data_IF_484498131071
#
_entry.id   IF_484498131071
#
_cell.length_a   1.000
_cell.length_b   1.000
_cell.length_c   1.000
_cell.angle_alpha   90.00
_cell.angle_beta   90.00
_cell.angle_gamma   90.00
#
_symmetry.space_group_name_H-M   'P 1'
#
loop_
_entity.id
_entity.type
_entity.pdbx_description
1 polymer ?
#
# COMPACT_ATOMS: atom_id res chain seq x y z
N UNK A 1 6.43 -20.92 3.08
CA UNK A 1 5.34 -20.36 4.25
C UNK A 1 4.81 -18.75 3.90
N UNK A 2 3.93 -18.15 3.48
CA UNK A 2 3.99 -16.78 3.02
C UNK A 2 3.55 -16.00 4.45
N UNK A 3 5.21 -15.20 4.52
CA UNK A 3 4.60 -13.89 5.28
C UNK A 3 3.68 -13.46 5.43
N UNK A 4 2.97 -13.33 6.22
CA UNK A 4 1.96 -12.32 6.45
C UNK A 4 2.60 -10.50 6.43
N UNK A 5 2.26 -9.74 5.51
CA UNK A 5 2.53 -8.44 5.29
C UNK A 5 2.23 -8.02 6.89
N UNK A 6 3.46 -6.59 7.93
CA UNK A 6 2.98 -6.21 8.77
C UNK A 6 1.55 -5.60 8.84
N UNK A 7 1.37 -4.44 7.87
CA UNK A 7 0.18 -4.25 8.00
C UNK A 7 -1.23 -5.42 8.05
N UNK A 8 -0.97 -6.71 7.37
CA UNK A 8 -2.33 -7.52 7.33
C UNK A 8 -2.06 -7.89 8.63
N UNK A 9 -0.87 -7.99 9.61
CA UNK A 9 -1.15 -8.51 10.54
C UNK A 9 -1.60 -8.15 11.86
N UNK A 10 -1.66 -6.61 11.67
CA UNK A 10 -2.23 -5.59 12.48
C UNK A 10 -3.89 -5.83 12.20
N UNK A 11 -4.17 -5.40 10.96
CA UNK A 11 -5.27 -5.92 10.42
C UNK A 11 -6.40 -7.19 11.07
N UNK A 12 -5.41 -8.44 10.93
CA UNK A 12 -5.85 -9.41 11.32
C UNK A 12 -6.39 -9.49 13.18
N UNK A 13 -5.49 -8.96 13.61
CA UNK A 13 -5.80 -8.63 14.98
C UNK A 13 -6.43 -7.49 15.34
N UNK A 14 -6.83 -6.78 14.62
CA UNK A 14 -7.82 -5.79 15.12
C UNK A 14 -9.49 -6.52 14.68
N UNK A 15 -9.50 -7.39 13.97
CA UNK A 15 -10.66 -8.43 13.13
C UNK A 15 -10.81 -8.88 14.72
N UNK A 16 -9.51 -9.52 15.29
CA UNK A 16 -9.85 -10.56 15.97
C UNK A 16 -10.32 -9.78 17.11
N UNK A 17 -9.94 -8.54 17.72
CA UNK A 17 -10.36 -7.80 19.15
C UNK A 17 -12.10 -7.21 18.66
N UNK A 18 -12.44 -7.11 17.63
CA UNK A 18 -13.76 -6.63 17.40
C UNK A 18 -14.39 -7.88 17.30
N UNK A 19 -14.16 -9.16 17.10
CA UNK A 19 -14.74 -10.38 17.08
C UNK A 19 -14.89 -10.59 18.66
N UNK A 20 -13.79 -10.41 19.02
CA UNK A 20 -14.18 -10.83 20.42
C UNK A 20 -14.49 -9.92 21.44
N UNK A 21 -15.35 -8.63 21.07
CA UNK A 21 -16.27 -7.60 21.70
C UNK A 21 -17.71 -7.94 21.15
N UNK A 22 -18.03 -8.28 19.68
CA UNK A 22 -18.71 -8.57 19.04
C UNK A 22 -19.63 -10.18 20.00
N UNK A 23 -18.67 -10.84 20.30
CA UNK A 23 -19.31 -12.07 21.09
C UNK A 23 -19.65 -11.69 22.58
N UNK A 24 -19.04 -11.08 23.48
CA UNK A 24 -19.29 -10.15 24.48
C UNK A 24 -19.89 -9.04 24.94
N UNK A 25 -20.52 -8.88 23.36
CA UNK A 25 -22.05 -7.74 23.37
C UNK A 25 -23.34 -9.14 23.20
N UNK A 26 -22.99 -10.65 23.16
CA UNK A 26 -24.23 -11.36 22.96
C UNK A 26 -24.47 -12.09 24.45
N UNK A 27 -22.89 -12.68 25.31
CA UNK A 27 -22.64 -13.76 25.98
C UNK A 27 -23.49 -13.19 27.40
N UNK A 28 -23.42 -11.67 27.65
CA UNK A 28 -23.62 -11.03 28.90
C UNK A 28 -23.87 -9.91 29.39
N UNK A 29 -24.72 -9.16 29.79
CA UNK A 29 -25.12 -8.07 30.17
C UNK A 29 -24.18 -7.27 31.12
N UNK A 30 -23.27 -8.08 32.05
CA UNK A 30 -22.65 -7.15 33.06
C UNK A 30 -21.20 -7.09 33.19
N UNK A 31 -20.81 -8.39 31.73
CA UNK A 31 -19.50 -8.39 31.81
C UNK A 31 -18.70 -7.49 31.39
N UNK A 32 -19.54 -6.11 30.25
CA UNK A 32 -18.66 -5.62 29.52
C UNK A 32 -17.85 -4.93 29.60
N UNK A 33 -17.78 -4.12 30.63
CA UNK A 33 -17.17 -2.76 31.23
C UNK A 33 -15.68 -3.45 31.34
N UNK A 34 -15.62 -5.10 32.17
CA UNK A 34 -14.45 -5.53 32.22
C UNK A 34 -13.76 -6.11 31.20
N UNK A 35 -14.61 -6.49 30.27
CA UNK A 35 -13.94 -6.96 29.13
C UNK A 35 -12.29 -6.14 28.83
N UNK A 36 -11.33 -7.79 28.49
CA UNK A 36 -10.20 -6.66 28.34
C UNK A 36 -10.01 -5.21 27.48
N UNK A 37 -10.34 -5.98 26.13
CA UNK A 37 -10.19 -4.82 24.85
C UNK A 37 -11.38 -3.72 25.21
N UNK A 38 -12.38 -3.43 25.79
CA UNK A 38 -13.01 -2.25 26.37
C UNK A 38 -12.44 -1.77 27.09
N UNK A 39 -11.61 -1.98 28.34
CA UNK A 39 -10.49 -1.46 29.27
C UNK A 39 -9.84 -0.62 27.96
N UNK A 40 -9.25 -1.65 27.26
CA UNK A 40 -7.91 -1.00 26.59
C UNK A 40 -8.72 0.07 25.51
N UNK A 41 -9.42 -0.11 24.96
CA UNK A 41 -10.30 1.00 24.02
C UNK A 41 -10.98 2.39 24.88
N UNK A 42 -10.63 2.23 26.46
CA UNK A 42 -11.53 3.26 27.41
C UNK A 42 -10.02 3.98 27.19
N UNK A 43 -8.92 3.31 27.74
CA UNK A 43 -7.50 4.15 28.22
C UNK A 43 -7.05 4.42 26.54
N UNK A 44 -7.28 4.06 25.70
CA UNK A 44 -6.63 4.60 24.47
C UNK A 44 -7.13 5.48 23.33
N UNK A 45 -8.53 4.20 23.18
CA UNK A 45 -9.49 5.42 22.24
C UNK A 45 -10.16 6.35 22.74
N UNK A 46 -10.29 6.48 24.52
CA UNK A 46 -11.46 7.38 24.77
C UNK A 46 -12.55 7.16 25.13
N UNK A 47 -12.71 5.74 24.86
CA UNK A 47 -14.43 5.11 24.95
C UNK A 47 -15.10 4.69 26.10
N UNK A 48 -15.14 6.84 26.65
CA UNK A 48 -15.85 6.53 28.09
C UNK A 48 -17.34 6.42 28.27
N UNK A 49 -18.11 5.64 28.82
CA UNK A 49 -19.16 6.07 28.97
C UNK A 49 -19.61 5.86 30.60
N UNK A 50 -20.75 5.97 30.66
CA UNK A 50 -21.03 6.52 32.51
C UNK A 50 -22.20 5.33 32.76
N UNK A 51 -22.67 4.87 31.88
CA UNK A 51 -23.88 3.83 31.60
C UNK A 51 -23.61 2.63 30.75
N UNK A 52 -24.03 1.42 31.23
CA UNK A 52 -23.57 0.50 30.17
C UNK A 52 -24.43 -0.03 29.19
N UNK A 53 -26.03 0.95 28.84
CA UNK A 53 -26.46 0.84 28.02
C UNK A 53 -26.17 1.82 26.74
N UNK A 54 -25.32 2.83 27.23
CA UNK A 54 -24.88 3.62 26.88
C UNK A 54 -23.42 2.98 25.72
N UNK A 55 -22.43 2.15 26.52
CA UNK A 55 -21.15 1.72 26.40
C UNK A 55 -21.57 0.51 25.42
N UNK A 56 -22.83 -0.38 25.33
CA UNK A 56 -23.58 -1.03 24.51
C UNK A 56 -23.71 -0.65 22.84
N UNK A 57 -24.36 0.44 23.30
CA UNK A 57 -24.65 1.40 21.80
C UNK A 57 -23.23 1.92 21.20
N UNK A 58 -22.45 2.20 21.68
CA UNK A 58 -21.08 2.72 21.06
C UNK A 58 -20.58 1.99 20.66
N UNK A 59 -20.27 0.46 21.04
CA UNK A 59 -18.97 -0.45 21.25
C UNK A 59 -20.03 -1.41 19.67
N UNK A 60 -21.21 -1.30 19.76
CA UNK A 60 -22.31 -1.71 18.39
C UNK A 60 -21.58 -0.91 17.28
N UNK A 61 -21.91 0.36 17.43
CA UNK A 61 -22.05 1.45 16.44
C UNK A 61 -20.33 1.75 16.12
N UNK A 62 -19.39 1.19 16.72
CA UNK A 62 -18.20 1.28 16.96
C UNK A 62 -17.39 1.03 15.35
N UNK A 63 -16.31 1.82 14.78
CA UNK A 63 -15.92 1.54 13.82
C UNK A 63 -15.12 0.32 13.68
N UNK A 64 -14.28 -0.80 12.72
CA UNK A 64 -13.33 -1.12 12.40
C UNK A 64 -12.20 -0.45 12.67
N UNK A 65 -12.16 0.75 12.00
CA UNK A 65 -11.03 1.94 11.77
C UNK A 65 -10.27 2.27 13.97
N UNK A 66 -11.31 1.76 14.79
CA UNK A 66 -11.03 2.35 16.06
C UNK A 66 -10.42 1.40 16.67
N UNK A 67 -10.44 -0.04 16.44
CA UNK A 67 -9.45 -1.15 16.49
C UNK A 67 -7.86 -1.56 16.24
N UNK A 68 -8.22 -0.65 15.00
CA UNK A 68 -6.62 -0.08 14.02
C UNK A 68 -5.83 0.68 14.83
N UNK A 69 -6.55 1.87 15.43
CA UNK A 69 -6.27 3.03 16.34
C UNK A 69 -5.93 2.80 17.22
N UNK A 70 -6.46 1.68 18.08
CA UNK A 70 -6.16 0.99 19.96
C UNK A 70 -4.63 0.17 19.45
N UNK A 71 -4.75 -0.17 18.53
CA UNK A 71 -3.35 -1.29 18.38
C UNK A 71 -2.02 -0.33 17.87
N UNK A 72 -2.68 1.05 17.02
CA UNK A 72 -1.66 1.82 16.76
C UNK A 72 -1.17 2.82 18.01
N UNK A 73 -1.94 2.81 18.99
CA UNK A 73 -1.72 3.78 20.09
C UNK A 73 -0.70 2.71 20.94
N UNK A 74 -0.84 1.15 21.22
CA UNK A 74 -0.24 0.55 21.91
C UNK A 74 1.31 0.26 21.42
N UNK A 75 1.66 0.49 20.51
CA UNK A 75 2.83 0.66 19.14
C UNK A 75 2.79 2.07 19.59
N UNK A 76 2.60 2.67 20.18
CA UNK A 76 3.47 3.97 20.47
C UNK A 76 3.07 5.31 18.71
N UNK A 77 1.87 5.04 18.82
CA UNK A 77 1.43 5.72 17.34
C UNK A 77 0.84 6.63 17.62
N UNK A 78 0.33 7.69 17.42
CA UNK A 78 -1.10 8.51 17.66
C UNK A 78 -2.13 7.51 16.73
N UNK A 79 -2.15 7.10 15.68
CA UNK A 79 -3.42 6.92 15.30
C UNK A 79 -3.13 5.41 13.95
N UNK A 80 -4.20 4.84 13.10
CA UNK A 80 -3.75 3.96 12.53
C UNK A 80 -3.16 4.74 10.99
N UNK A 81 -3.44 5.34 10.60
CA UNK A 81 -2.99 6.18 9.15
C UNK A 81 -1.35 6.44 9.83
N UNK A 82 -0.68 7.24 10.95
CA UNK A 82 0.86 7.37 10.96
C UNK A 82 1.25 5.87 11.07
N UNK A 83 0.85 5.02 11.54
CA UNK A 83 1.46 3.83 12.03
C UNK A 83 1.76 3.29 10.41
N UNK A 84 0.53 3.17 10.28
CA UNK A 84 0.17 2.37 8.64
C UNK A 84 1.68 3.04 7.52
N UNK A 85 1.70 4.68 7.37
CA UNK A 85 2.58 5.21 6.67
C UNK A 85 3.85 4.62 7.04
N UNK A 86 4.12 4.59 8.33
CA UNK A 86 5.40 3.72 8.76
C UNK A 86 5.81 2.84 8.20
N UNK A 87 4.66 1.77 8.48
CA UNK A 87 5.15 0.57 8.05
C UNK A 87 5.22 0.22 6.33
N UNK A 88 4.31 1.24 5.58
CA UNK A 88 4.24 1.58 4.03
C UNK A 88 6.03 2.09 3.52
N UNK A 89 6.50 2.89 4.56
CA UNK A 89 7.68 3.47 4.20
C UNK A 89 8.96 2.19 4.90
N UNK A 90 8.47 1.40 5.92
CA UNK A 90 9.22 0.18 5.81
C UNK A 90 9.20 -1.12 4.90
N UNK A 91 8.30 -1.05 3.78
CA UNK A 91 8.42 -2.45 3.07
C UNK A 91 8.71 -1.46 1.87
N UNK A 92 8.30 -0.55 2.04
CA UNK A 92 9.62 0.14 0.26
C UNK A 92 10.38 0.18 0.37
N UNK A 93 11.22 0.60 1.59
CA UNK A 93 12.73 0.14 2.19
C UNK A 93 13.16 -0.77 2.00
N UNK A 94 12.62 -2.10 2.35
CA UNK A 94 12.65 -3.33 2.71
C UNK A 94 12.72 -3.80 1.10
N UNK A 95 11.65 -3.41 0.48
CA UNK A 95 11.14 -3.85 -1.45
C UNK A 95 12.34 -3.12 -2.20
N UNK A 96 13.53 -4.19 -2.86
CA UNK A 96 14.53 -4.04 -3.67
C UNK A 96 14.00 -2.90 -4.93
N UNK A 97 14.46 -1.73 -4.80
CA UNK A 97 14.61 -0.74 -5.81
C UNK A 97 14.17 -1.39 -6.65
N UNK A 98 15.00 -2.25 -7.51
CA UNK A 98 14.87 -2.97 -8.58
C UNK A 98 13.09 -3.38 -8.97
N UNK A 99 12.97 -3.58 -7.65
CA UNK A 99 11.09 -4.49 -8.05
C UNK A 99 10.28 -3.60 -7.67
N UNK A 100 10.10 -2.25 -7.52
CA UNK A 100 8.96 -1.46 -7.30
C UNK A 100 9.62 -0.04 -8.14
N UNK A 101 10.44 0.19 -8.84
CA UNK A 101 11.02 1.35 -9.31
C UNK A 101 9.96 1.90 -10.49
N UNK A 102 9.44 1.45 -11.08
CA UNK A 102 7.91 1.21 -12.14
C UNK A 102 7.00 1.49 -11.74
N UNK A 103 5.94 1.40 -10.54
CA UNK A 103 5.20 1.65 -9.83
C UNK A 103 5.03 2.83 -9.17
N UNK A 104 4.22 3.61 -9.54
CA UNK A 104 3.55 4.51 -8.67
C UNK A 104 2.24 4.59 -8.42
N UNK A 105 1.90 4.42 -7.06
CA UNK A 105 0.06 4.51 -6.33
C UNK A 105 -0.52 5.47 -7.03
N UNK A 106 -1.23 5.64 -7.68
CA UNK A 106 -2.51 7.08 -7.83
C UNK A 106 -1.55 7.93 -9.04
N UNK A 107 -0.50 7.16 -9.85
CA UNK A 107 -0.13 8.02 -10.61
C UNK A 107 -1.69 8.19 -11.50
N UNK A 108 -1.83 8.92 -11.83
CA UNK A 108 -2.98 9.98 -12.79
C UNK A 108 -4.46 8.81 -12.46
N UNK A 109 -5.29 9.72 -12.33
CA UNK A 109 -6.94 9.00 -13.25
C UNK A 109 -6.93 8.10 -13.92
N UNK A 110 -5.84 8.97 -15.21
CA UNK A 110 -5.94 8.12 -16.75
C UNK A 110 -4.89 7.15 -16.57
N UNK A 111 -4.70 6.51 -15.63
CA UNK A 111 -3.69 5.61 -15.94
C UNK A 111 -4.37 4.27 -16.05
N UNK A 112 -4.53 3.86 -17.53
CA UNK A 112 -5.23 2.23 -17.85
C UNK A 112 -3.57 1.33 -17.39
N UNK A 113 -3.65 0.88 -16.47
CA UNK A 113 -2.39 -0.28 -16.65
C UNK A 113 -3.25 -1.80 -16.47
N UNK A 114 -2.94 -2.17 -17.20
CA UNK A 114 -2.78 -3.89 -17.91
C UNK A 114 -2.20 -4.87 -17.33
N UNK A 115 -2.65 -5.57 -15.96
CA UNK A 115 -1.89 -6.47 -15.58
C UNK A 115 -1.93 -7.85 -16.58
N UNK A 116 -0.87 -8.47 -15.74
CA UNK A 116 -0.40 -10.04 -16.55
C UNK A 116 0.35 -10.62 -15.26
N UNK A 117 -0.22 -11.78 -15.02
CA UNK A 117 0.71 -12.99 -14.07
C UNK A 117 1.89 -13.35 -14.61
N UNK A 118 1.65 -13.47 -16.00
CA UNK A 118 3.51 -13.74 -16.60
C UNK A 118 3.69 -13.05 -17.38
N UNK A 119 4.94 -12.94 -17.62
CA UNK A 119 5.83 -12.05 -18.52
C UNK A 119 4.93 -12.62 -20.48
N UNK A 120 5.03 -13.67 -20.60
CA UNK A 120 4.63 -14.00 -21.74
C UNK A 120 3.08 -13.38 -22.69
N UNK A 121 2.08 -13.43 -21.56
CA UNK A 121 1.12 -13.16 -21.61
C UNK A 121 1.36 -11.46 -22.03
N UNK A 122 2.02 -10.64 -21.00
CA UNK A 122 1.99 -9.44 -21.17
C UNK A 122 3.06 -8.90 -22.41
N UNK A 123 4.10 -9.34 -23.16
CA UNK A 123 4.84 -9.43 -24.01
C UNK A 123 3.66 -9.65 -25.70
N UNK A 124 2.74 -10.81 -25.14
CA UNK A 124 2.15 -11.00 -26.52
C UNK A 124 0.69 -9.63 -26.80
N UNK A 125 0.67 -9.15 -25.38
CA UNK A 125 -0.18 -7.94 -25.56
C UNK A 125 0.72 -6.39 -25.41
N UNK A 126 1.85 -6.52 -25.59
CA UNK A 126 2.71 -5.40 -26.22
C UNK A 126 3.07 -5.33 -27.71
N UNK A 127 3.01 -7.01 -28.45
CA UNK A 127 3.38 -7.20 -29.56
C UNK A 127 1.89 -6.63 -30.49
N UNK A 128 1.17 -6.98 -29.43
CA UNK A 128 -0.27 -6.66 -30.83
C UNK A 128 -1.03 -5.36 -30.36
N UNK A 129 -0.93 -4.64 -29.18
CA UNK A 129 -1.10 -2.83 -29.15
C UNK A 129 0.45 -2.35 -28.92
N UNK A 130 0.19 -0.88 -29.60
CA UNK A 130 0.97 0.02 -29.91
C UNK A 130 0.67 0.87 -28.76
N UNK A 131 1.58 2.12 -28.17
CA UNK A 131 1.48 3.05 -27.46
C UNK A 131 1.45 2.29 -26.07
N UNK A 132 1.79 1.29 -25.54
CA UNK A 132 2.06 0.48 -24.30
C UNK A 132 3.66 0.41 -23.95
N UNK A 133 3.99 0.09 -23.02
CA UNK A 133 5.39 0.41 -21.93
C UNK A 133 5.35 -1.05 -21.07
N UNK A 134 6.03 -2.07 -21.15
CA UNK A 134 5.52 -3.28 -20.64
C UNK A 134 7.55 -3.36 -19.06
N UNK A 135 6.62 -2.96 -18.22
CA UNK A 135 6.90 -2.93 -17.12
C UNK A 135 6.94 -3.82 -15.70
N UNK A 136 7.98 -4.14 -15.17
CA UNK A 136 7.51 -5.14 -13.56
C UNK A 136 6.95 -4.36 -12.30
N UNK A 137 6.17 -4.92 -11.29
CA UNK A 137 5.77 -4.84 -10.37
C UNK A 137 6.19 -6.44 -9.21
N UNK A 138 7.22 -6.07 -8.16
CA UNK A 138 6.81 -7.09 -7.90
C UNK A 138 6.64 -8.73 -8.12
N UNK A 139 7.37 -9.21 -9.21
CA UNK A 139 7.55 -10.15 -9.74
C UNK A 139 6.21 -10.42 -10.90
N UNK A 140 4.84 -9.36 -10.78
CA UNK A 140 3.78 -9.37 -11.86
C UNK A 140 4.68 -8.08 -12.52
N UNK A 141 4.55 -8.28 -14.33
CA UNK A 141 4.30 -7.61 -15.03
C UNK A 141 3.05 -6.79 -15.24
N UNK A 142 2.97 -5.39 -15.94
CA UNK A 142 1.92 -4.57 -16.28
C UNK A 142 2.16 -3.67 -17.48
N UNK A 143 1.45 -3.58 -18.69
CA UNK A 143 1.77 -2.65 -19.40
C UNK A 143 1.02 -0.75 -19.30
N UNK A 144 1.52 -0.11 -18.77
CA UNK A 144 1.40 1.07 -18.75
C UNK A 144 1.20 2.17 -20.13
N UNK A 145 0.67 3.27 -19.94
CA UNK A 145 0.74 4.22 -21.19
C UNK A 145 1.46 5.43 -20.87
N UNK A 146 2.03 6.19 -21.57
CA UNK A 146 3.03 7.68 -21.67
C UNK A 146 2.51 8.32 -20.55
N UNK A 147 1.45 8.95 -19.83
CA UNK A 147 1.16 9.30 -18.51
C UNK A 147 1.21 8.78 -16.97
N UNK A 148 1.92 7.52 -17.15
CA UNK A 148 2.26 6.75 -16.16
C UNK A 148 3.66 6.90 -15.97
N UNK A 149 4.48 6.97 -17.05
CA UNK A 149 5.66 7.25 -17.48
C UNK A 149 6.15 8.59 -17.27
N UNK A 150 5.04 9.60 -17.33
CA UNK A 150 5.52 10.79 -16.90
C UNK A 150 4.88 10.91 -15.64
N UNK A 151 4.36 10.12 -15.17
CA UNK A 151 4.13 10.30 -13.27
C UNK A 151 5.43 9.93 -12.59
N UNK A 152 6.07 8.84 -13.44
CA UNK A 152 6.97 8.47 -12.27
C UNK A 152 8.64 8.94 -12.74
N UNK A 153 8.17 10.21 -13.54
CA UNK A 153 9.21 11.18 -14.08
C UNK A 153 10.33 11.24 -15.20
N UNK A 154 10.06 9.87 -16.29
CA UNK A 154 10.94 9.75 -17.50
C UNK A 154 9.79 10.56 -18.54
N UNK A 155 10.53 10.79 -19.33
CA UNK A 155 10.18 11.01 -20.44
C UNK A 155 9.70 9.80 -21.61
N UNK A 156 8.25 9.74 -22.22
CA UNK A 156 7.75 8.82 -22.59
C UNK A 156 8.38 8.84 -24.32
N UNK A 157 9.08 9.78 -24.82
CA UNK A 157 9.21 9.54 -26.27
C UNK A 157 11.04 10.02 -25.92
N UNK A 158 11.34 9.56 -25.04
CA UNK A 158 13.20 9.09 -24.59
C UNK A 158 13.20 7.69 -25.83
N UNK A 159 14.41 7.91 -26.61
CA UNK A 159 14.62 7.01 -27.61
C UNK A 159 15.42 5.54 -26.90
N UNK A 160 15.48 5.95 -25.90
CA UNK A 160 15.80 4.40 -25.34
C UNK A 160 14.52 3.47 -25.01
N UNK A 161 13.60 3.96 -24.53
CA UNK A 161 12.34 3.03 -24.99
C UNK A 161 12.50 2.31 -26.14
N UNK A 162 12.22 2.80 -27.14
CA UNK A 162 12.46 1.97 -28.64
C UNK A 162 14.10 1.17 -28.14
N UNK A 163 15.06 1.64 -27.97
CA UNK A 163 16.09 0.68 -27.87
C UNK A 163 15.55 -0.63 -27.41
N UNK A 164 15.41 -0.50 -26.10
CA UNK A 164 14.90 -1.89 -25.38
C UNK A 164 13.61 -2.22 -26.05
N UNK A 165 12.76 -2.20 -26.57
CA UNK A 165 11.69 -2.46 -27.63
C UNK A 165 10.41 -2.51 -26.61
N UNK A 166 10.15 -1.51 -26.13
CA UNK A 166 9.31 -0.85 -25.09
C UNK A 166 9.28 -1.97 -23.98
N UNK A 167 10.54 -2.92 -23.87
CA UNK A 167 10.53 -3.70 -22.80
C UNK A 167 11.26 -3.90 -21.74
N UNK A 168 11.01 -3.23 -20.24
CA UNK A 168 11.45 -3.42 -19.34
C UNK A 168 12.51 -4.32 -18.86
N UNK A 169 11.24 -5.20 -19.05
CA UNK A 169 11.66 -6.87 -17.90
C UNK A 169 13.04 -7.57 -18.76
N UNK A 170 12.34 -7.63 -20.60
CA UNK A 170 13.57 -8.33 -20.91
C UNK A 170 13.86 -7.34 -22.18
N UNK A 171 15.18 -6.47 -21.68
CA UNK A 171 15.23 -5.50 -22.90
C UNK A 171 16.29 -5.54 -24.01
N UNK A 172 15.89 -5.56 -25.32
CA UNK A 172 16.95 -5.52 -26.53
C UNK A 172 18.18 -4.98 -26.05
N UNK A 173 18.34 -4.03 -25.60
CA UNK A 173 19.33 -2.89 -24.87
C UNK A 173 19.38 -2.82 -23.22
N UNK A 174 19.95 -3.66 -23.24
CA UNK A 174 20.29 -3.53 -21.55
C UNK A 174 21.18 -1.94 -21.25
N UNK A 175 22.14 -1.56 -21.91
CA UNK A 175 22.81 -0.05 -21.67
C UNK A 175 21.56 0.76 -22.01
N UNK A 176 20.44 0.86 -22.45
CA UNK A 176 19.43 1.56 -22.99
C UNK A 176 18.61 1.75 -21.40
N UNK A 177 18.45 0.49 -21.11
CA UNK A 177 17.53 0.96 -19.89
C UNK A 177 18.28 1.02 -18.73
N UNK A 178 19.48 0.87 -18.82
CA UNK A 178 20.31 1.72 -17.80
C UNK A 178 20.41 3.10 -17.82
N UNK A 179 20.43 3.48 -18.96
CA UNK A 179 20.19 4.88 -18.57
C UNK A 179 18.87 5.48 -18.38
N UNK A 180 17.82 5.18 -18.76
CA UNK A 180 16.42 5.72 -18.44
C UNK A 180 16.22 5.18 -16.62
N UNK A 181 16.85 3.62 -16.52
CA UNK A 181 17.16 3.89 -15.11
C UNK A 181 18.05 4.92 -14.16
N UNK A 182 18.87 5.34 -14.34
CA UNK A 182 19.89 6.06 -13.98
C UNK A 182 18.98 7.75 -13.72
N UNK A 183 17.69 7.75 -15.12
CA UNK A 183 17.07 8.92 -15.24
C UNK A 183 16.26 8.85 -14.01
N UNK A 184 15.62 8.16 -14.11
CA UNK A 184 14.73 7.58 -13.05
C UNK A 184 15.22 8.22 -11.37
N UNK A 185 16.03 7.30 -11.19
CA UNK A 185 17.21 7.77 -9.98
C UNK A 185 16.85 9.36 -9.98
N UNK A 186 17.50 9.89 -10.72
CA UNK A 186 17.60 11.29 -10.41
C UNK A 186 16.53 11.99 -10.61
N UNK A 187 15.24 11.64 -11.27
CA UNK A 187 13.99 12.46 -10.90
C UNK A 187 13.47 11.88 -9.71
N UNK A 188 13.43 10.84 -8.99
CA UNK A 188 13.14 11.05 -7.70
C UNK A 188 14.09 11.67 -7.09
N UNK A 189 15.19 11.68 -6.81
CA UNK A 189 16.18 12.77 -6.22
C UNK A 189 15.65 14.29 -5.95
N UNK A 190 15.54 14.59 -7.10
CA UNK A 190 14.45 15.74 -7.63
C UNK A 190 13.53 16.11 -6.61
N UNK A 191 12.38 14.92 -6.65
CA UNK A 191 11.23 15.14 -6.18
C UNK A 191 11.00 15.28 -4.29
N UNK A 192 12.48 14.34 -4.17
CA UNK A 192 12.29 14.13 -2.42
C UNK A 192 13.12 15.46 -2.21
N UNK A 193 13.68 16.32 -2.95
CA UNK A 193 14.27 17.84 -2.33
C UNK A 193 12.95 18.52 -1.64
N UNK A 194 12.63 18.58 -0.57
CA UNK A 194 11.41 19.60 0.07
C UNK A 194 11.79 21.00 -0.96
N UNK A 195 10.99 21.40 -1.25
CA UNK A 195 10.58 22.86 -2.41
C UNK A 195 10.85 23.86 -1.00
N UNK A 196 12.72 23.93 -1.50
CA UNK A 196 13.32 25.18 -0.88
C UNK A 196 12.04 26.71 -1.29
N UNK A 197 11.20 27.41 -0.30
CA UNK A 197 11.13 28.77 0.17
C UNK A 197 10.23 28.86 1.45
#
# INVERSE_FOLDING_TARGET
MKTISPIDKYRLQAARLQKSVKQALEDDPGGLARHPVVQRLREHVGLSADDDALLRKRLHALPAGKYLDLLAREAGHDDWPALNRQLRAQQEADDDFADTELYKFNASEFNLNVWFPTYEDAREYLDTHRGFYLLQFKGHCFLAQAPHIIDIGLDPNDPDWERIGWDWVKPKDPEARQRLRDKLRLAREQADKPAGN
#
